data_IF_562063429170
#
_entry.id   IF_562063429170
#
_cell.length_a   1.000
_cell.length_b   1.000
_cell.length_c   1.000
_cell.angle_alpha   90.00
_cell.angle_beta   90.00
_cell.angle_gamma   90.00
#
_symmetry.space_group_name_H-M   'P 1'
#
loop_
_entity.id
_entity.type
_entity.pdbx_description
1 polymer ?
#
# COMPACT_ATOMS: atom_id res chain seq x y z
N UNK A 1 4.20 -67.83 -52.67
CA UNK A 1 4.34 -67.00 -51.27
C UNK A 1 4.78 -65.95 -50.61
N UNK A 2 5.74 -65.54 -51.55
CA UNK A 2 7.00 -63.99 -51.11
C UNK A 2 5.92 -62.76 -52.03
N UNK A 3 4.48 -62.97 -52.65
CA UNK A 3 4.36 -61.49 -52.89
C UNK A 3 3.23 -60.85 -52.37
N UNK A 4 3.04 -61.22 -50.88
CA UNK A 4 1.98 -61.04 -50.00
C UNK A 4 2.96 -60.25 -48.72
N UNK A 5 4.18 -60.66 -48.31
CA UNK A 5 4.66 -59.88 -47.46
C UNK A 5 5.40 -58.37 -47.56
N UNK A 6 5.40 -57.96 -48.94
CA UNK A 6 6.19 -57.14 -48.77
C UNK A 6 4.63 -55.70 -48.72
N UNK A 7 3.67 -56.19 -49.11
CA UNK A 7 2.06 -54.94 -49.05
C UNK A 7 1.74 -54.64 -47.49
N UNK A 8 2.25 -56.06 -46.93
CA UNK A 8 1.49 -55.89 -45.37
C UNK A 8 2.28 -55.33 -44.94
N UNK A 9 4.31 -55.12 -44.55
CA UNK A 9 5.13 -54.58 -44.33
C UNK A 9 5.14 -53.39 -44.49
N UNK A 10 4.96 -52.80 -45.86
CA UNK A 10 4.43 -51.12 -46.31
C UNK A 10 3.57 -50.67 -45.76
N UNK A 11 2.05 -51.19 -45.55
CA UNK A 11 0.99 -50.04 -44.74
C UNK A 11 1.37 -50.71 -43.58
N UNK A 12 2.13 -51.31 -42.88
CA UNK A 12 2.84 -51.06 -41.27
C UNK A 12 3.48 -50.00 -41.21
N UNK A 13 4.31 -50.21 -41.99
CA UNK A 13 5.40 -48.96 -41.59
C UNK A 13 4.98 -47.65 -41.75
N UNK A 14 3.89 -47.14 -43.15
CA UNK A 14 3.21 -46.11 -43.13
C UNK A 14 2.15 -46.04 -42.07
N UNK A 15 1.43 -47.00 -41.66
CA UNK A 15 0.60 -46.77 -40.25
C UNK A 15 1.24 -46.64 -38.93
N UNK A 16 2.41 -46.77 -38.80
CA UNK A 16 3.58 -46.23 -37.40
C UNK A 16 3.82 -45.17 -37.73
N UNK A 17 4.31 -44.43 -39.45
CA UNK A 17 4.45 -43.10 -39.33
C UNK A 17 3.29 -42.10 -39.39
N UNK A 18 2.12 -42.39 -39.79
CA UNK A 18 1.12 -42.08 -39.80
C UNK A 18 0.53 -41.60 -38.24
N UNK A 19 0.63 -42.67 -37.64
CA UNK A 19 0.56 -42.76 -36.05
C UNK A 19 1.43 -41.70 -35.43
N UNK A 20 2.48 -41.85 -35.44
CA UNK A 20 3.62 -40.94 -34.82
C UNK A 20 3.60 -39.29 -35.05
N UNK A 21 3.11 -39.15 -36.49
CA UNK A 21 2.84 -37.93 -37.09
C UNK A 21 1.40 -37.48 -36.07
N UNK A 22 0.65 -37.87 -36.21
CA UNK A 22 -0.74 -37.81 -35.57
C UNK A 22 -0.71 -37.45 -33.88
N UNK A 23 -0.02 -38.43 -33.51
CA UNK A 23 0.96 -38.22 -31.73
C UNK A 23 1.58 -36.58 -32.08
N UNK A 24 2.48 -36.70 -32.86
CA UNK A 24 3.23 -35.61 -32.49
C UNK A 24 2.29 -34.58 -32.82
N UNK A 25 1.19 -34.18 -34.00
CA UNK A 25 0.35 -33.05 -34.45
C UNK A 25 -0.98 -32.80 -33.09
N UNK A 26 -0.83 -33.78 -32.34
CA UNK A 26 -1.95 -33.77 -30.82
C UNK A 26 -1.13 -32.93 -29.80
N UNK A 27 0.30 -33.89 -29.86
CA UNK A 27 0.80 -33.51 -28.88
C UNK A 27 1.11 -31.39 -28.83
N UNK A 28 1.79 -31.52 -30.41
CA UNK A 28 1.96 -30.05 -30.49
C UNK A 28 0.67 -29.07 -30.52
N UNK A 29 -0.39 -29.58 -30.82
CA UNK A 29 -1.83 -28.63 -30.68
C UNK A 29 -1.95 -28.33 -29.63
N UNK A 30 -2.06 -29.40 -28.33
CA UNK A 30 -2.03 -29.65 -27.17
C UNK A 30 -0.88 -28.67 -26.61
N UNK A 31 0.17 -28.20 -26.57
CA UNK A 31 0.93 -27.42 -26.50
C UNK A 31 0.81 -25.81 -27.38
N UNK A 32 0.03 -25.94 -28.74
CA UNK A 32 -0.22 -24.40 -28.90
C UNK A 32 -1.51 -24.34 -28.12
N UNK A 33 -3.04 -25.25 -27.67
CA UNK A 33 -4.14 -24.67 -26.64
C UNK A 33 -3.60 -24.62 -25.77
N UNK A 34 -2.54 -24.80 -24.83
CA UNK A 34 -2.05 -24.57 -22.94
C UNK A 34 -1.60 -23.20 -23.04
N UNK A 35 -0.84 -22.61 -24.63
CA UNK A 35 -0.62 -21.09 -24.70
C UNK A 35 -1.51 -20.00 -24.30
N UNK A 36 -2.87 -20.17 -24.88
CA UNK A 36 -4.37 -19.27 -24.67
C UNK A 36 -5.09 -19.05 -23.76
N UNK A 37 -5.35 -20.24 -23.10
CA UNK A 37 -6.24 -20.22 -21.30
C UNK A 37 -5.78 -19.37 -20.46
N UNK A 38 -4.56 -19.07 -20.66
CA UNK A 38 -4.37 -18.27 -19.15
C UNK A 38 -5.83 -17.30 -19.20
N UNK A 39 -6.02 -16.99 -17.85
CA UNK A 39 -6.63 -16.48 -17.28
C UNK A 39 -6.15 -14.92 -17.29
N UNK A 40 -6.79 -13.79 -18.24
CA UNK A 40 -5.68 -12.46 -18.04
C UNK A 40 -6.00 -11.75 -16.84
N UNK A 41 -5.44 -12.38 -15.77
CA UNK A 41 -5.20 -11.53 -14.67
C UNK A 41 -4.26 -10.04 -14.93
N UNK A 42 -5.35 -9.51 -15.05
CA UNK A 42 -4.35 -7.77 -15.58
C UNK A 42 -3.11 -7.99 -14.65
N UNK A 43 -1.90 -8.04 -15.31
CA UNK A 43 -0.21 -7.74 -15.35
C UNK A 43 -0.42 -6.50 -14.48
N UNK A 44 -0.92 -5.76 -13.24
CA UNK A 44 -0.85 -4.57 -13.01
C UNK A 44 0.16 -4.50 -11.88
N UNK A 45 1.05 -3.72 -12.48
CA UNK A 45 2.76 -3.51 -11.56
C UNK A 45 2.89 -2.23 -11.80
N UNK A 46 2.52 -1.40 -10.57
CA UNK A 46 3.03 -0.24 -10.19
C UNK A 46 4.39 0.28 -10.89
N UNK A 47 4.19 1.36 -11.80
CA UNK A 47 5.38 1.63 -12.65
C UNK A 47 5.64 2.88 -11.85
N UNK A 48 5.59 3.53 -10.96
CA UNK A 48 6.13 4.42 -9.78
C UNK A 48 5.59 4.18 -8.34
N UNK A 49 6.32 4.53 -7.89
CA UNK A 49 6.45 4.44 -5.95
C UNK A 49 4.71 5.75 -5.47
N UNK A 50 4.95 6.68 -6.37
CA UNK A 50 3.51 7.29 -5.49
C UNK A 50 2.52 7.41 -6.53
N UNK A 51 2.45 6.02 -7.37
CA UNK A 51 1.59 5.34 -8.39
C UNK A 51 0.29 4.77 -7.54
N UNK A 52 -1.32 5.14 -7.88
CA UNK A 52 -2.01 4.91 -7.71
C UNK A 52 -2.80 4.20 -8.64
N UNK A 53 -2.68 4.03 -9.72
CA UNK A 53 -3.09 3.40 -11.00
C UNK A 53 -4.00 2.61 -10.36
N UNK A 54 -5.19 1.87 -10.56
CA UNK A 54 -5.68 0.79 -10.38
C UNK A 54 -5.62 -0.28 -11.70
N UNK A 55 -4.91 -1.85 -10.81
CA UNK A 55 -5.90 -2.48 -11.83
C UNK A 55 -6.23 -2.37 -12.61
N UNK A 56 -6.24 -2.63 -14.06
CA UNK A 56 -7.48 -2.15 -15.61
C UNK A 56 -8.23 -3.44 -15.63
N UNK A 57 -9.16 -2.88 -14.54
CA UNK A 57 -10.58 -4.49 -15.06
C UNK A 57 -11.59 -3.99 -14.43
N UNK A 58 -12.63 -4.51 -14.13
CA UNK A 58 -13.99 -4.13 -13.69
C UNK A 58 -14.07 -4.66 -12.23
N UNK A 59 -13.17 -3.79 -11.33
CA UNK A 59 -12.69 -4.33 -10.04
C UNK A 59 -13.74 -3.42 -8.63
N UNK A 60 -14.74 -3.27 -9.27
CA UNK A 60 -15.89 -2.98 -8.70
C UNK A 60 -16.36 -4.04 -7.74
N UNK A 61 -16.10 -4.21 -6.40
CA UNK A 61 -16.66 -5.35 -5.31
C UNK A 61 -18.07 -5.73 -5.39
N UNK A 62 -18.68 -6.42 -5.41
CA UNK A 62 -19.96 -7.34 -5.28
C UNK A 62 -21.06 -5.83 -4.88
N UNK A 63 -22.28 -5.47 -5.49
CA UNK A 63 -23.03 -4.38 -5.05
C UNK A 63 -22.85 -4.50 -3.31
N UNK A 64 -23.77 -5.56 -2.93
CA UNK A 64 -23.40 -5.70 -1.27
C UNK A 64 -22.76 -6.24 -0.81
N UNK A 65 -22.01 -6.12 -0.08
CA UNK A 65 -20.83 -6.57 1.21
C UNK A 65 -21.58 -8.00 1.37
N UNK A 66 -20.43 -9.09 0.93
CA UNK A 66 -20.40 -10.55 1.60
C UNK A 66 -20.33 -10.41 3.03
N UNK A 67 -21.57 -11.50 3.03
CA UNK A 67 -21.62 -11.87 4.80
C UNK A 67 -21.56 -13.39 4.88
N UNK A 68 -20.84 -13.64 6.02
CA UNK A 68 -20.01 -14.94 6.44
C UNK A 68 -21.07 -14.86 7.62
N UNK A 69 -21.66 -16.45 7.87
CA UNK A 69 -22.65 -17.47 8.29
C UNK A 69 -22.17 -17.61 9.70
N UNK A 70 -20.95 -17.83 9.86
CA UNK A 70 -19.80 -18.41 10.62
C UNK A 70 -19.38 -17.29 12.00
N UNK A 71 -19.92 -16.11 11.82
CA UNK A 71 -18.94 -15.10 12.50
C UNK A 71 -18.84 -15.34 13.90
N UNK A 72 -20.00 -15.97 14.46
CA UNK A 72 -20.38 -16.12 15.76
C UNK A 72 -19.55 -17.25 16.36
N UNK A 73 -19.05 -18.19 15.31
CA UNK A 73 -18.33 -19.46 15.84
C UNK A 73 -16.91 -19.44 16.16
N UNK A 74 -16.22 -18.06 15.37
CA UNK A 74 -14.76 -17.68 15.19
C UNK A 74 -14.77 -16.51 16.47
N UNK A 75 -15.43 -15.60 16.82
CA UNK A 75 -15.52 -14.49 17.80
C UNK A 75 -15.96 -15.20 19.23
N UNK A 76 -15.77 -16.51 19.44
CA UNK A 76 -16.59 -16.72 20.59
C UNK A 76 -15.36 -17.26 21.60
N UNK A 77 -13.72 -17.19 21.48
CA UNK A 77 -12.73 -17.02 22.55
C UNK A 77 -12.81 -15.63 23.59
N UNK A 78 -13.23 -15.47 24.08
CA UNK A 78 -13.07 -13.76 24.83
C UNK A 78 -11.73 -13.82 25.53
N UNK A 79 -10.85 -14.81 25.35
CA UNK A 79 -9.29 -15.06 25.93
C UNK A 79 -8.39 -15.40 25.06
N UNK A 80 -8.64 -15.03 23.78
CA UNK A 80 -8.04 -15.20 22.79
C UNK A 80 -6.71 -13.95 22.73
N UNK A 81 -5.52 -14.45 22.30
CA UNK A 81 -4.70 -13.38 22.05
C UNK A 81 -5.01 -11.88 21.30
N UNK A 82 -5.70 -12.24 20.22
CA UNK A 82 -6.07 -11.26 19.35
C UNK A 82 -7.10 -10.31 20.02
N UNK A 83 -8.29 -10.93 20.86
CA UNK A 83 -8.62 -9.76 21.56
C UNK A 83 -8.31 -9.53 22.87
N UNK A 84 -7.22 -10.09 23.79
CA UNK A 84 -6.45 -9.38 24.42
C UNK A 84 -5.69 -8.06 23.85
N UNK A 85 -4.79 -8.25 22.47
CA UNK A 85 -4.57 -7.19 21.99
C UNK A 85 -4.99 -6.16 21.51
N UNK A 86 -6.68 -6.10 21.29
CA UNK A 86 -7.50 -5.74 20.76
C UNK A 86 -8.08 -4.71 21.64
N UNK A 87 -7.64 -5.31 23.01
CA UNK A 87 -8.09 -4.20 24.06
C UNK A 87 -6.92 -3.22 25.19
N UNK A 88 -6.01 -4.09 24.94
CA UNK A 88 -4.53 -3.53 25.11
C UNK A 88 -3.94 -2.50 24.24
N UNK A 89 -3.84 -2.54 23.37
CA UNK A 89 -3.19 -1.58 21.88
C UNK A 89 -4.23 -1.18 21.22
N UNK A 90 -5.01 0.18 21.62
CA UNK A 90 -5.95 1.12 20.91
C UNK A 90 -5.48 1.31 19.79
N UNK A 91 -5.73 0.86 18.57
CA UNK A 91 -5.95 1.67 16.89
C UNK A 91 -7.18 2.38 16.50
N UNK A 92 -6.99 3.74 16.18
CA UNK A 92 -7.68 4.53 15.22
C UNK A 92 -7.17 3.96 14.13
N UNK A 93 -8.33 3.43 13.02
CA UNK A 93 -7.53 3.56 11.88
C UNK A 93 -8.64 4.66 11.02
N UNK A 94 -7.81 5.41 9.89
CA UNK A 94 -8.62 6.20 9.05
C UNK A 94 -8.33 6.37 7.51
N UNK A 95 -8.81 5.73 6.85
CA UNK A 95 -9.52 5.50 5.41
C UNK A 95 -9.11 6.46 4.45
N UNK A 96 -8.14 6.84 3.69
CA UNK A 96 -8.37 7.60 3.05
C UNK A 96 -9.17 7.61 1.87
N UNK A 97 -10.43 8.04 1.17
CA UNK A 97 -11.06 7.57 -0.12
C UNK A 97 -11.74 8.31 -0.70
N UNK A 98 -12.43 8.74 -1.53
CA UNK A 98 -13.71 9.87 -2.27
C UNK A 98 -14.92 9.21 -2.37
N UNK A 99 -15.65 10.52 -2.65
CA UNK A 99 -17.29 10.12 -3.06
C UNK A 99 -17.44 8.91 -4.36
N UNK A 100 -16.67 9.00 -5.06
CA UNK A 100 -16.74 7.62 -6.04
C UNK A 100 -16.34 6.25 -5.51
N UNK A 101 -15.32 6.31 -4.56
CA UNK A 101 -15.16 5.01 -4.32
C UNK A 101 -16.15 4.34 -2.85
N UNK A 102 -16.80 4.82 -2.42
CA UNK A 102 -17.26 4.95 -1.31
C UNK A 102 -18.41 3.24 -1.12
N UNK A 103 -19.45 3.28 -2.98
CA UNK A 103 -19.60 1.54 -3.14
C UNK A 103 -18.63 0.76 -3.22
N UNK A 104 -17.92 1.39 -4.60
CA UNK A 104 -17.17 0.54 -5.27
C UNK A 104 -15.83 -0.29 -3.91
N UNK A 105 -15.36 0.89 -2.99
CA UNK A 105 -14.37 0.35 -1.72
C UNK A 105 -14.37 0.62 -1.09
N UNK A 106 -14.57 1.34 -0.26
CA UNK A 106 -15.01 2.19 1.59
C UNK A 106 -16.12 0.86 2.13
N UNK A 107 -17.10 0.97 1.19
CA UNK A 107 -17.54 -0.27 2.28
C UNK A 107 -17.18 -1.81 2.31
N UNK A 108 -16.43 -2.25 0.94
CA UNK A 108 -15.65 -3.68 1.29
C UNK A 108 -14.77 -3.31 2.16
N UNK A 109 -14.23 -2.13 2.72
CA UNK A 109 -13.13 -2.14 3.85
C UNK A 109 -14.36 -2.49 5.07
N UNK A 110 -14.99 -1.56 5.36
CA UNK A 110 -16.14 -1.93 6.26
C UNK A 110 -16.35 -3.21 6.75
N UNK A 111 -16.53 -4.56 5.71
CA UNK A 111 -17.50 -5.25 5.54
C UNK A 111 -16.35 -6.17 5.92
N UNK A 112 -15.34 -6.28 5.92
CA UNK A 112 -13.74 -7.16 5.99
C UNK A 112 -13.11 -6.63 7.08
N UNK A 113 -11.76 -6.38 6.56
CA UNK A 113 -10.85 -5.60 7.91
C UNK A 113 -10.94 -4.60 8.81
N UNK A 114 -11.54 -3.63 8.06
CA UNK A 114 -11.96 -2.73 9.00
C UNK A 114 -12.75 -2.86 10.28
N UNK A 115 -13.75 -3.78 10.49
CA UNK A 115 -14.40 -4.03 11.44
C UNK A 115 -13.77 -4.63 12.73
N UNK A 116 -12.16 -4.58 12.57
CA UNK A 116 -11.41 -4.90 13.26
C UNK A 116 -10.60 -3.94 13.98
N UNK A 117 -10.91 -2.71 13.70
CA UNK A 117 -10.68 -1.12 14.24
C UNK A 117 -11.14 -0.97 15.66
N UNK A 118 -9.94 -0.22 16.37
CA UNK A 118 -10.74 0.08 17.84
C UNK A 118 -12.24 1.20 17.17
N UNK A 119 -11.52 1.89 16.31
CA UNK A 119 -12.56 2.95 15.42
C UNK A 119 -12.12 2.49 14.11
N UNK A 120 -13.32 2.98 12.61
CA UNK A 120 -12.74 2.84 11.73
C UNK A 120 -13.48 4.40 11.31
N UNK A 121 -12.73 5.47 10.69
CA UNK A 121 -13.19 6.53 10.06
C UNK A 121 -12.70 6.51 8.88
N UNK A 122 -13.71 7.14 7.33
CA UNK A 122 -13.45 7.22 6.30
C UNK A 122 -12.95 8.56 5.99
N UNK A 123 -12.14 8.74 5.14
CA UNK A 123 -11.92 10.64 5.20
C UNK A 123 -12.16 10.64 3.86
N UNK A 124 -12.73 11.75 2.88
CA UNK A 124 -13.78 12.31 1.64
C UNK A 124 -13.59 13.95 1.75
N UNK A 125 -13.81 14.08 0.54
CA UNK A 125 -14.57 15.62 0.42
C UNK A 125 -15.98 16.01 0.68
N UNK A 126 -17.03 14.55 0.63
CA UNK A 126 -18.36 14.48 0.82
C UNK A 126 -18.54 13.55 1.89
N UNK A 127 -19.81 13.82 2.82
CA UNK A 127 -20.15 13.07 3.60
C UNK A 127 -20.62 11.71 3.08
N UNK A 128 -21.12 10.92 3.29
CA UNK A 128 -21.99 9.29 3.36
C UNK A 128 -23.08 9.29 4.57
N UNK A 129 -23.81 8.59 4.62
CA UNK A 129 -24.87 8.27 4.90
C UNK A 129 -25.25 6.97 5.84
N UNK A 130 -24.07 6.07 5.14
CA UNK A 130 -23.87 4.40 5.07
C UNK A 130 -22.62 4.44 6.35
N UNK A 131 -21.53 5.46 5.73
CA UNK A 131 -20.20 5.02 6.03
C UNK A 131 -19.82 5.93 7.08
N UNK A 132 -19.41 5.59 8.29
CA UNK A 132 -18.84 6.54 8.91
C UNK A 132 -17.46 7.63 7.96
N UNK A 133 -17.85 8.26 7.14
CA UNK A 133 -17.33 9.38 6.20
C UNK A 133 -17.21 10.46 7.27
N UNK A 134 -15.86 11.58 7.52
CA UNK A 134 -15.95 12.65 8.14
C UNK A 134 -15.30 13.23 6.00
N UNK A 135 -16.28 14.40 6.38
CA UNK A 135 -16.00 15.40 5.19
C UNK A 135 -14.88 16.52 5.70
N UNK A 136 -14.15 16.41 4.36
CA UNK A 136 -12.77 17.07 4.89
C UNK A 136 -13.01 18.64 4.03
N UNK A 137 -12.56 19.77 4.17
CA UNK A 137 -12.61 21.12 4.32
C UNK A 137 -11.81 20.69 2.32
N UNK A 138 -11.35 19.84 1.94
CA UNK A 138 -10.61 19.73 0.58
C UNK A 138 -10.85 19.27 -0.23
N UNK A 139 -10.67 19.50 -1.55
CA UNK A 139 -11.26 19.00 -2.50
C UNK A 139 -10.94 17.39 -3.12
N UNK A 140 -11.27 16.74 -4.09
CA UNK A 140 -10.52 15.48 -4.67
C UNK A 140 -9.90 15.63 -5.27
N UNK A 141 -8.90 14.46 -6.30
CA UNK A 141 -7.87 14.80 -6.92
C UNK A 141 -6.70 14.66 -6.08
N UNK A 142 -5.34 13.71 -6.72
CA UNK A 142 -4.34 13.03 -6.66
C UNK A 142 -3.08 14.50 -5.91
N UNK A 143 -3.27 15.84 -6.36
CA UNK A 143 -2.41 17.02 -5.71
C UNK A 143 -2.63 17.41 -4.24
N UNK A 144 -4.09 16.62 -3.96
CA UNK A 144 -4.74 17.29 -2.36
C UNK A 144 -4.54 16.46 -1.58
N UNK A 145 -3.97 15.10 -1.97
CA UNK A 145 -4.10 13.83 -1.07
C UNK A 145 -2.99 14.76 0.19
N UNK A 146 -2.31 15.35 0.26
CA UNK A 146 -1.41 15.67 1.31
C UNK A 146 -2.32 16.93 2.40
N UNK A 147 -2.81 17.77 1.61
CA UNK A 147 -4.08 18.58 2.48
C UNK A 147 -4.76 17.88 2.70
N UNK A 148 -5.80 16.98 2.24
CA UNK A 148 -6.56 15.63 3.35
C UNK A 148 -5.57 14.96 4.06
N UNK A 149 -4.60 14.74 4.08
CA UNK A 149 -3.62 14.11 5.39
C UNK A 149 -4.15 15.14 6.41
N UNK A 150 -3.10 16.33 5.90
CA UNK A 150 -3.35 16.88 7.27
C UNK A 150 -4.77 17.12 7.78
N UNK A 151 -5.74 17.79 7.04
CA UNK A 151 -6.95 17.72 7.49
C UNK A 151 -7.68 16.55 8.34
N UNK A 152 -7.18 15.52 7.84
CA UNK A 152 -7.46 14.24 8.63
C UNK A 152 -7.01 13.61 9.77
N UNK A 153 -5.64 14.12 10.06
CA UNK A 153 -4.97 13.92 11.38
C UNK A 153 -5.23 14.99 12.42
N UNK A 154 -5.66 16.36 11.68
CA UNK A 154 -5.81 17.42 12.75
C UNK A 154 -7.43 17.01 13.14
N UNK A 155 -8.11 16.07 12.34
CA UNK A 155 -9.75 16.21 12.82
C UNK A 155 -9.50 14.90 13.60
N UNK A 156 -8.80 14.08 13.88
CA UNK A 156 -8.48 12.81 14.46
C UNK A 156 -7.80 13.45 15.56
N UNK A 157 -7.15 14.09 15.88
CA UNK A 157 -6.54 14.86 17.03
C UNK A 157 -7.37 15.77 17.78
N UNK A 158 -7.95 16.05 17.63
CA UNK A 158 -9.14 17.18 17.73
C UNK A 158 -10.15 16.35 18.58
N UNK A 159 -10.84 15.07 17.86
CA UNK A 159 -11.94 14.13 18.31
C UNK A 159 -11.60 13.24 19.11
N UNK A 160 -10.68 12.25 18.74
CA UNK A 160 -9.45 11.44 19.30
C UNK A 160 -8.70 10.96 19.80
N UNK A 161 -8.05 11.98 20.20
CA UNK A 161 -6.54 11.96 20.32
C UNK A 161 -6.51 11.65 21.44
N UNK A 162 -7.57 11.71 22.46
CA UNK A 162 -7.53 11.19 24.32
C UNK A 162 -7.90 9.44 24.13
N UNK A 163 -8.66 8.70 23.12
CA UNK A 163 -9.33 8.20 23.26
C UNK A 163 -8.31 6.81 22.84
N UNK A 164 -7.44 7.02 22.19
CA UNK A 164 -6.61 5.97 21.48
C UNK A 164 -5.00 5.72 21.62
N UNK A 165 -4.06 5.14 21.26
CA UNK A 165 -2.58 5.07 21.49
C UNK A 165 -1.95 4.86 20.45
N UNK A 166 -3.07 4.75 19.17
CA UNK A 166 -2.25 4.55 17.21
C UNK A 166 -2.78 5.27 16.78
N UNK A 167 -2.56 5.96 15.62
CA UNK A 167 -3.17 6.73 14.52
C UNK A 167 -2.47 5.86 13.13
N UNK A 168 -3.70 5.30 12.59
CA UNK A 168 -3.17 4.15 11.56
C UNK A 168 -3.83 5.07 10.02
N UNK A 169 -3.13 5.53 9.05
CA UNK A 169 -3.51 6.01 8.18
C UNK A 169 -3.31 4.62 6.72
N UNK A 170 -3.85 4.35 6.23
CA UNK A 170 -4.35 3.85 5.06
C UNK A 170 -5.45 4.05 3.78
N UNK A 171 -4.76 3.08 2.73
CA UNK A 171 -5.82 3.74 1.48
C UNK A 171 -7.04 2.89 1.40
N UNK A 172 -7.45 3.16 0.96
CA UNK A 172 -9.38 2.27 0.71
C UNK A 172 -9.20 0.78 -0.55
N UNK A 173 -7.82 0.37 -0.78
CA UNK A 173 -7.35 -0.18 -2.19
C UNK A 173 -6.33 -1.08 -0.95
N UNK A 174 -6.04 -1.18 0.14
CA UNK A 174 -5.17 -1.99 1.10
C UNK A 174 -6.16 -2.62 1.68
N UNK A 175 -5.82 -4.04 2.27
CA UNK A 175 -6.27 -5.40 3.44
C UNK A 175 -5.23 -5.10 4.11
N UNK A 176 -5.77 -5.02 5.58
CA UNK A 176 -5.23 -4.93 6.50
C UNK A 176 -5.22 -6.20 7.92
N UNK A 177 -4.35 -7.06 8.34
CA UNK A 177 -4.37 -8.09 9.46
C UNK A 177 -4.16 -7.12 10.70
N UNK A 178 -5.28 -6.43 11.20
CA UNK A 178 -5.21 -5.87 12.30
C UNK A 178 -4.34 -6.48 13.75
N UNK A 179 -4.19 -7.76 14.08
CA UNK A 179 -3.88 -8.83 14.75
C UNK A 179 -2.41 -8.31 15.29
N UNK A 180 -1.54 -8.96 13.74
CA UNK A 180 -0.22 -8.61 13.49
C UNK A 180 0.02 -7.45 13.98
N UNK A 181 -1.03 -5.98 13.12
CA UNK A 181 -0.34 -4.33 13.61
C UNK A 181 -0.39 -4.44 15.06
N UNK A 182 -1.27 -5.22 15.94
CA UNK A 182 -1.01 -4.81 17.41
C UNK A 182 -0.11 -5.74 17.64
N UNK A 183 0.22 -6.83 17.62
CA UNK A 183 1.31 -7.55 17.94
C UNK A 183 2.65 -6.81 17.81
N UNK A 184 3.01 -5.70 16.48
CA UNK A 184 4.02 -4.78 16.35
C UNK A 184 3.83 -4.28 17.06
N UNK A 185 2.94 -3.69 17.38
CA UNK A 185 3.17 -2.01 18.07
C UNK A 185 2.78 -2.13 19.63
N UNK A 186 2.61 -3.28 20.17
CA UNK A 186 2.41 -3.71 21.32
C UNK A 186 3.89 -3.94 21.99
N UNK A 187 5.08 -3.54 21.51
CA UNK A 187 6.81 -3.46 21.66
C UNK A 187 7.03 -2.29 22.26
N UNK A 188 6.19 -1.32 21.85
CA UNK A 188 6.47 -0.49 21.69
C UNK A 188 5.24 0.67 22.26
N UNK A 189 6.40 2.11 23.18
CA UNK A 189 5.30 3.25 24.15
C UNK A 189 4.90 3.84 23.78
N UNK A 190 3.44 4.34 23.37
CA UNK A 190 2.69 4.99 22.52
C UNK A 190 2.74 6.64 22.77
N UNK A 191 3.39 7.11 24.27
CA UNK A 191 3.84 8.25 24.53
C UNK A 191 5.27 8.78 24.04
N UNK A 192 6.26 8.15 23.14
CA UNK A 192 7.64 8.34 22.50
C UNK A 192 6.80 8.11 20.88
N UNK A 193 7.70 9.16 20.51
CA UNK A 193 7.31 9.64 19.03
C UNK A 193 7.71 8.91 17.61
N UNK A 194 6.95 7.87 17.66
CA UNK A 194 7.43 6.80 16.23
C UNK A 194 6.31 7.26 15.24
N UNK A 195 7.28 6.80 13.91
CA UNK A 195 6.29 6.55 12.99
C UNK A 195 6.86 4.91 12.37
N UNK A 196 5.75 4.41 11.71
CA UNK A 196 6.13 3.08 10.98
C UNK A 196 4.91 2.41 9.83
N UNK A 197 5.76 2.00 9.43
CA UNK A 197 4.89 1.42 8.27
C UNK A 197 6.18 0.45 7.33
N UNK A 198 5.84 1.08 5.76
CA UNK A 198 7.23 0.21 4.76
C UNK A 198 7.38 1.71 4.31
N UNK A 199 9.22 1.28 4.81
CA UNK A 199 9.96 2.38 4.98
C UNK A 199 10.78 2.42 3.17
N UNK A 200 10.40 3.41 2.79
CA UNK A 200 11.54 3.43 1.65
C UNK A 200 12.77 4.93 2.08
N UNK A 201 14.02 4.74 0.81
CA UNK A 201 14.59 5.63 1.22
C UNK A 201 15.18 6.85 0.43
N UNK A 202 14.59 6.96 -0.33
CA UNK A 202 15.05 8.39 -1.19
C UNK A 202 14.74 9.39 -0.71
N UNK A 203 15.33 10.57 -0.94
CA UNK A 203 14.63 11.86 -0.75
C UNK A 203 14.79 12.55 0.86
N UNK A 204 14.62 11.56 1.78
CA UNK A 204 14.79 11.55 3.48
C UNK A 204 16.03 10.96 4.23
N UNK A 205 16.84 11.55 4.68
CA UNK A 205 17.91 10.40 5.69
C UNK A 205 17.29 9.30 6.07
N UNK A 206 16.17 9.53 6.95
CA UNK A 206 15.83 8.66 7.99
C UNK A 206 15.02 7.61 7.27
N UNK A 207 14.51 7.98 5.90
CA UNK A 207 12.70 7.55 5.11
C UNK A 207 11.91 8.00 5.29
N UNK A 208 11.08 7.33 4.65
CA UNK A 208 9.44 7.80 4.37
C UNK A 208 8.94 6.42 4.52
N UNK A 209 7.48 6.34 5.14
CA UNK A 209 6.81 5.43 4.97
C UNK A 209 5.97 5.09 3.90
N UNK A 210 5.81 4.32 2.94
CA UNK A 210 4.94 4.08 2.12
C UNK A 210 3.17 4.81 1.92
N UNK A 211 2.71 5.52 1.35
CA UNK A 211 1.11 5.88 1.64
C UNK A 211 -0.10 4.92 1.08
N UNK A 212 0.62 3.67 0.32
CA UNK A 212 -0.30 2.97 0.13
C UNK A 212 -0.55 1.43 1.01
N UNK A 213 0.96 1.14 1.45
CA UNK A 213 1.27 -0.10 2.19
C UNK A 213 0.61 0.41 3.41
N UNK A 214 0.05 1.94 3.89
CA UNK A 214 -0.31 1.91 5.13
C UNK A 214 0.93 2.69 6.49
N UNK A 215 0.64 3.53 7.23
CA UNK A 215 1.86 3.86 8.70
C UNK A 215 1.10 4.56 9.25
N UNK A 216 1.76 4.02 10.66
CA UNK A 216 1.52 4.12 11.75
C UNK A 216 1.68 5.87 12.29
N UNK A 217 1.15 6.38 13.17
CA UNK A 217 1.39 7.55 14.38
C UNK A 217 1.30 7.10 15.78
N UNK A 218 2.40 7.06 16.36
CA UNK A 218 2.13 7.04 17.47
C UNK A 218 1.80 8.18 18.48
N UNK A 219 1.08 8.17 19.68
CA UNK A 219 0.10 9.28 20.26
C UNK A 219 0.97 10.64 20.28
N UNK A 220 2.39 10.26 20.52
CA UNK A 220 3.47 11.50 21.26
C UNK A 220 3.65 12.31 19.18
N UNK A 221 3.30 11.18 18.37
CA UNK A 221 3.82 11.56 17.26
C UNK A 221 2.71 12.24 16.16
N UNK A 222 1.57 12.04 16.46
CA UNK A 222 0.50 12.73 16.24
C UNK A 222 0.28 14.34 16.96
N UNK A 223 0.80 14.52 18.17
CA UNK A 223 0.66 15.86 18.97
C UNK A 223 1.37 16.34 18.29
N UNK A 224 2.78 16.25 18.01
CA UNK A 224 3.91 16.67 17.78
C UNK A 224 3.85 17.33 16.34
N UNK A 225 3.07 16.09 15.02
CA UNK A 225 2.67 16.66 13.75
C UNK A 225 1.53 17.61 14.06
N UNK A 226 0.81 17.81 15.38
CA UNK A 226 -0.36 18.54 14.80
C UNK A 226 0.43 19.93 15.17
N UNK A 227 0.50 19.98 16.85
CA UNK A 227 0.86 20.97 17.39
C UNK A 227 1.93 21.66 17.07
N UNK A 228 2.87 21.33 16.05
CA UNK A 228 3.90 21.99 16.02
C UNK A 228 4.64 22.00 15.01
N UNK A 229 3.83 21.02 13.75
CA UNK A 229 4.19 20.63 12.16
C UNK A 229 3.21 21.70 11.40
N UNK A 230 2.04 21.24 11.53
CA UNK A 230 0.65 21.54 10.60
C UNK A 230 1.19 23.23 10.21
N UNK A 231 1.06 24.06 11.25
CA UNK A 231 1.30 25.63 11.46
C UNK A 231 3.01 25.90 11.08
N UNK A 232 3.90 25.15 10.87
CA UNK A 232 5.01 25.20 10.53
C UNK A 232 5.90 25.28 9.34
N UNK A 233 5.14 25.41 8.54
CA UNK A 233 6.12 24.97 6.95
C UNK A 233 7.48 25.04 6.65
N UNK A 234 8.27 25.41 7.66
CA UNK A 234 9.47 25.14 7.89
C UNK A 234 9.74 23.61 7.94
N UNK A 235 8.86 23.20 8.89
CA UNK A 235 9.08 21.79 9.36
C UNK A 235 7.77 20.56 8.67
N UNK A 236 6.78 21.16 8.78
CA UNK A 236 5.75 20.91 7.74
C UNK A 236 5.16 21.11 5.89
N UNK A 237 5.89 20.56 4.88
CA UNK A 237 5.12 21.61 3.82
C UNK A 237 3.81 21.55 3.59
N UNK A 238 3.71 23.24 3.29
CA UNK A 238 2.07 23.63 3.60
C UNK A 238 1.49 23.47 2.04
N UNK A 239 2.16 23.07 1.18
CA UNK A 239 1.67 23.05 -0.26
C UNK A 239 1.13 21.91 -0.84
N UNK A 240 1.38 21.41 -2.19
CA UNK A 240 0.73 20.28 -2.70
C UNK A 240 2.03 19.30 -2.75
N UNK A 241 2.11 17.92 -3.25
CA UNK A 241 2.79 17.07 -2.74
C UNK A 241 2.74 15.46 -2.94
N UNK A 242 3.47 14.63 -3.06
CA UNK A 242 3.15 13.27 -2.67
C UNK A 242 3.17 13.39 -1.00
N UNK A 243 2.19 12.95 -0.84
CA UNK A 243 1.14 12.78 0.73
C UNK A 243 2.15 11.75 1.53
N UNK A 244 3.16 10.89 1.43
CA UNK A 244 3.95 9.94 2.06
C UNK A 244 5.30 10.64 2.05
N UNK A 245 5.37 11.12 0.99
CA UNK A 245 7.03 12.20 0.89
C UNK A 245 6.99 13.11 1.84
N UNK A 246 5.89 14.32 1.81
CA UNK A 246 5.42 15.65 2.56
C UNK A 246 5.33 14.58 4.39
N UNK A 247 4.84 13.56 4.33
CA UNK A 247 4.57 12.94 5.84
C UNK A 247 5.84 12.73 6.62
N UNK A 248 6.89 11.89 5.52
CA UNK A 248 8.47 11.62 5.85
C UNK A 248 8.94 12.97 6.47
N UNK A 249 8.64 14.01 5.62
CA UNK A 249 9.78 15.35 5.70
C UNK A 249 9.00 15.88 7.04
N UNK A 250 7.78 16.41 7.38
CA UNK A 250 7.48 16.21 8.63
C UNK A 250 7.89 15.37 10.03
N UNK A 251 8.23 14.31 9.43
CA UNK A 251 8.37 13.12 10.88
C UNK A 251 9.63 13.83 11.02
N UNK A 252 10.77 13.72 10.23
CA UNK A 252 12.05 14.31 10.46
C UNK A 252 12.80 14.98 10.66
N UNK A 253 11.50 16.38 10.13
CA UNK A 253 12.08 17.22 10.81
C UNK A 253 11.46 18.07 12.58
N UNK A 254 10.20 17.12 12.81
CA UNK A 254 9.64 17.16 14.48
C UNK A 254 10.90 16.22 15.15
N UNK A 255 11.55 15.46 14.74
CA UNK A 255 12.81 14.24 15.56
C UNK A 255 11.42 13.35 15.58
N UNK A 256 10.95 13.18 14.82
CA UNK A 256 9.76 11.69 15.31
C UNK A 256 10.22 10.37 14.53
N UNK A 257 10.65 9.26 15.05
CA UNK A 257 11.70 8.33 14.91
C UNK A 257 10.92 7.21 14.01
N UNK A 258 11.59 7.08 12.87
CA UNK A 258 11.04 6.23 11.89
C UNK A 258 11.64 4.72 12.24
N UNK A 259 10.79 4.05 12.60
CA UNK A 259 11.02 2.50 13.51
C UNK A 259 11.14 1.38 12.39
N UNK A 260 12.19 0.34 12.77
CA UNK A 260 11.94 -0.49 11.99
C UNK A 260 10.79 -2.09 11.73
N UNK A 261 9.91 -1.96 10.76
CA UNK A 261 8.75 -2.75 11.10
C UNK A 261 8.97 -4.46 11.03
N UNK A 262 10.04 -4.29 10.77
CA UNK A 262 10.53 -5.85 9.58
C UNK A 262 10.42 -6.76 11.36
N UNK A 263 10.12 -7.72 10.15
CA UNK A 263 10.39 -9.39 11.67
C UNK A 263 11.48 -9.52 12.11
N UNK A 264 11.69 -10.30 12.97
CA UNK A 264 13.25 -11.03 13.57
C UNK A 264 13.65 -11.64 12.44
N UNK A 265 13.64 -11.56 11.59
CA UNK A 265 14.24 -12.61 10.27
C UNK A 265 15.02 -11.76 9.09
N UNK A 266 13.98 -10.17 9.44
CA UNK A 266 14.15 -8.96 8.63
C UNK A 266 13.28 -9.45 7.53
N UNK A 267 12.06 -9.81 7.21
CA UNK A 267 11.25 -9.74 6.70
C UNK A 267 9.79 -8.41 6.29
N UNK A 268 9.31 -8.07 5.32
CA UNK A 268 8.75 -7.06 5.49
C UNK A 268 7.68 -7.60 6.12
N UNK A 269 6.72 -6.58 7.02
CA UNK A 269 5.59 -6.93 7.56
C UNK A 269 4.62 -5.59 6.78
N UNK A 270 4.41 -4.17 5.89
CA UNK A 270 3.61 -3.50 4.90
C UNK A 270 4.51 -4.06 3.39
N UNK A 271 3.56 -3.97 2.51
CA UNK A 271 3.67 -4.51 1.09
C UNK A 271 3.26 -3.25 0.38
N UNK A 272 4.27 -2.77 -0.31
CA UNK A 272 3.40 -1.56 -1.05
C UNK A 272 2.80 -2.61 -2.53
N UNK A 273 2.11 -3.34 -2.66
CA UNK A 273 1.74 -4.20 -3.59
C UNK A 273 1.22 -5.33 -3.06
N UNK A 274 0.31 -6.24 -3.80
CA UNK A 274 -0.52 -6.95 -3.63
C UNK A 274 0.37 -8.50 -3.37
N UNK A 275 0.06 -9.80 -3.02
CA UNK A 275 0.28 -10.65 -2.69
C UNK A 275 0.91 -11.58 -3.20
N UNK A 276 0.05 -11.68 -4.48
CA UNK A 276 1.39 -12.12 -6.16
C UNK A 276 2.19 -11.24 -6.25
N UNK A 277 2.89 -10.24 -6.44
CA UNK A 277 3.72 -9.67 -6.60
C UNK A 277 4.80 -10.05 -5.66
N UNK A 278 4.48 -9.78 -4.24
CA UNK A 278 5.82 -9.89 -3.68
C UNK A 278 6.49 -11.66 -3.23
N UNK A 279 5.01 -12.59 -3.22
CA UNK A 279 5.53 -13.83 -3.02
C UNK A 279 5.93 -14.80 -4.03
N UNK A 280 5.40 -14.51 -5.67
CA UNK A 280 5.85 -15.02 -6.93
C UNK A 280 7.10 -14.26 -7.00
N UNK A 281 8.29 -15.02 -7.32
CA UNK A 281 9.69 -14.72 -7.53
C UNK A 281 9.46 -14.36 -9.09
N UNK A 282 10.24 -13.10 -9.05
CA UNK A 282 10.59 -12.18 -10.78
C UNK A 282 9.54 -12.16 -10.95
N UNK A 283 7.90 -11.33 -10.42
CA UNK A 283 6.74 -10.86 -10.81
C UNK A 283 6.80 -9.77 -11.08
N UNK A 284 8.07 -8.73 -10.37
CA UNK A 284 8.28 -7.73 -10.20
C UNK A 284 9.14 -7.72 -11.06
N UNK A 285 9.14 -6.76 -12.53
CA UNK A 285 10.06 -6.52 -13.50
C UNK A 285 11.63 -5.89 -12.69
N UNK A 286 12.85 -6.45 -12.61
CA UNK A 286 14.09 -6.28 -12.12
C UNK A 286 14.20 -4.47 -12.07
N UNK A 287 13.69 -4.03 -13.10
CA UNK A 287 13.58 -2.30 -13.66
C UNK A 287 12.69 -1.11 -12.69
N UNK A 288 12.00 -2.39 -12.06
CA UNK A 288 11.02 -1.37 -11.11
C UNK A 288 11.50 -0.79 -10.37
N UNK A 289 10.86 0.18 -9.45
CA UNK A 289 10.94 1.38 -8.71
C UNK A 289 11.39 0.55 -7.36
N UNK A 290 10.64 -0.23 -6.70
CA UNK A 290 10.79 -1.00 -5.68
C UNK A 290 12.03 -1.39 -5.23
N UNK A 291 13.11 -2.29 -6.02
CA UNK A 291 14.44 -2.75 -6.04
C UNK A 291 15.21 -1.04 -5.44
N UNK A 292 15.31 0.14 -6.02
CA UNK A 292 15.74 1.26 -5.66
C UNK A 292 15.45 2.53 -4.40
N UNK A 293 13.83 2.08 -4.53
CA UNK A 293 13.16 2.99 -3.29
C UNK A 293 13.07 2.40 -1.98
N UNK A 294 13.42 1.07 -1.76
CA UNK A 294 13.48 0.30 -0.08
C UNK A 294 14.85 0.70 0.48
N UNK A 295 14.15 0.86 1.71
CA UNK A 295 15.53 1.26 2.61
C UNK A 295 16.03 0.49 2.75
N UNK A 296 15.61 -0.98 2.93
CA UNK A 296 16.18 -2.45 3.37
C UNK A 296 16.44 -3.21 2.28
N UNK A 297 17.36 -3.99 1.89
CA UNK A 297 17.60 -5.09 1.02
C UNK A 297 16.28 -5.60 0.39
N UNK A 298 15.64 -5.43 -0.81
CA UNK A 298 14.49 -6.17 -1.29
C UNK A 298 14.79 -7.43 -1.14
N UNK A 299 13.90 -8.20 -0.67
CA UNK A 299 13.67 -9.70 -0.88
C UNK A 299 12.29 -10.04 -1.38
N UNK A 300 12.28 -11.09 -2.63
CA UNK A 300 11.15 -11.70 -3.50
C UNK A 300 11.16 -12.65 -2.85
N UNK A 301 9.39 -14.01 -2.63
CA UNK A 301 9.21 -15.01 -2.77
C UNK A 301 9.33 -15.23 -1.30
N UNK A 302 9.16 -16.71 -0.82
CA UNK A 302 9.07 -16.85 0.36
C UNK A 302 9.77 -16.09 1.65
N UNK A 303 10.54 -15.17 1.32
CA UNK A 303 11.70 -14.27 2.37
C UNK A 303 10.98 -13.20 2.19
N UNK A 304 10.43 -12.57 1.05
CA UNK A 304 9.84 -11.38 1.49
C UNK A 304 9.12 -11.14 2.34
N UNK A 305 8.44 -11.93 3.06
CA UNK A 305 6.82 -11.73 3.70
C UNK A 305 7.32 -12.73 5.14
N UNK A 306 6.97 -11.39 6.15
CA UNK A 306 6.52 -12.11 7.61
C UNK A 306 5.00 -12.46 7.63
N UNK A 307 5.55 -14.26 8.48
CA UNK A 307 4.51 -14.86 8.79
C UNK A 307 3.49 -14.09 9.74
N UNK A 308 3.83 -12.45 10.28
CA UNK A 308 2.94 -11.64 10.53
C UNK A 308 2.88 -10.52 9.60
N UNK A 309 2.85 -10.84 8.45
CA UNK A 309 2.52 -9.51 7.40
C UNK A 309 1.31 -8.64 7.87
N UNK A 310 1.42 -7.31 7.65
CA UNK A 310 0.52 -6.27 8.35
C UNK A 310 -0.59 -6.12 7.25
N UNK A 311 0.07 -5.42 6.13
CA UNK A 311 -0.72 -5.00 4.93
C UNK A 311 -0.19 -5.27 3.73
N UNK A 312 -1.50 -5.40 2.43
CA UNK A 312 -0.87 -5.33 1.52
C UNK A 312 -1.60 -4.50 0.66
N UNK A 313 -1.37 -3.61 -0.13
CA UNK A 313 -1.73 -2.36 -1.40
C UNK A 313 -2.25 -2.88 -2.79
N UNK A 314 -3.65 -2.31 -3.06
CA UNK A 314 -3.79 -2.50 -4.20
C UNK A 314 -4.55 -4.16 -4.47
N UNK A 315 -5.26 -4.33 -3.18
CA UNK A 315 -6.27 -5.27 -3.24
C UNK A 315 -7.61 -4.80 -3.37
N UNK A 316 -8.02 -5.30 -4.56
CA UNK A 316 -9.72 -5.18 -5.47
C UNK A 316 -10.62 -5.75 -4.19
N UNK A 317 -11.81 -4.78 -4.32
CA UNK A 317 -12.70 -5.42 -3.22
C UNK A 317 -12.96 -6.83 -3.12
N UNK A 318 -13.27 -7.81 -4.46
CA UNK A 318 -13.13 -9.28 -4.55
C UNK A 318 -12.14 -9.40 -3.73
N UNK A 319 -10.74 -8.89 -3.92
CA UNK A 319 -9.44 -9.80 -3.66
C UNK A 319 -9.65 -9.80 -1.92
N UNK A 320 -10.35 -8.46 -0.85
CA UNK A 320 -10.54 -8.08 0.31
C UNK A 320 -11.63 -9.47 0.37
N UNK A 321 -12.69 -9.65 -0.03
CA UNK A 321 -13.15 -11.02 0.55
C UNK A 321 -12.70 -12.41 0.46
N UNK A 322 -11.91 -12.68 -0.74
CA UNK A 322 -10.92 -13.50 -0.70
C UNK A 322 -9.78 -13.65 0.83
N UNK A 323 -9.01 -12.62 0.56
CA UNK A 323 -8.32 -12.71 1.98
C UNK A 323 -9.05 -12.75 3.19
N UNK A 324 -10.50 -12.10 3.30
CA UNK A 324 -10.71 -12.57 4.04
C UNK A 324 -11.51 -13.76 4.73
N UNK A 325 -11.70 -14.60 3.71
CA UNK A 325 -11.89 -15.91 3.91
C UNK A 325 -10.72 -16.63 4.29
N UNK A 326 -10.04 -16.04 3.42
CA UNK A 326 -8.15 -17.21 3.94
C UNK A 326 -7.90 -17.41 5.01
N UNK A 327 -8.06 -15.97 5.18
CA UNK A 327 -7.47 -15.64 6.77
C UNK A 327 -8.21 -15.78 8.20
N UNK A 328 -9.48 -15.76 8.03
CA UNK A 328 -10.59 -15.59 9.28
C UNK A 328 -11.29 -17.03 9.11
N UNK A 329 -11.59 -17.58 8.00
CA UNK A 329 -12.85 -18.39 8.03
C UNK A 329 -12.06 -19.97 7.41
N UNK A 330 -11.42 -19.51 7.09
CA UNK A 330 -10.88 -21.21 6.16
C UNK A 330 -9.83 -21.70 7.63
N UNK A 331 -10.10 -22.80 7.69
CA UNK A 331 -9.21 -23.63 8.61
C UNK A 331 -8.86 -25.30 7.86
N UNK A 332 -7.74 -25.51 8.10
CA UNK A 332 -7.47 -26.60 7.22
C UNK A 332 -7.18 -27.50 8.58
N UNK A 333 -7.79 -28.75 8.55
CA UNK A 333 -8.40 -29.86 9.53
C UNK A 333 -7.19 -30.27 10.03
N UNK A 334 -6.42 -30.36 11.23
CA UNK A 334 -5.41 -30.94 12.29
C UNK A 334 -3.92 -29.71 11.93
N UNK A 335 -4.41 -28.43 11.80
CA UNK A 335 -2.98 -27.70 11.32
C UNK A 335 -3.20 -26.42 12.58
N UNK A 336 -2.49 -26.04 13.17
CA UNK A 336 -2.33 -24.93 13.55
C UNK A 336 -1.73 -24.07 13.65
N UNK A 337 -2.23 -22.61 13.00
CA UNK A 337 -1.39 -21.43 13.08
C UNK A 337 -0.83 -20.48 13.98
N UNK A 338 -0.30 -20.99 15.13
CA UNK A 338 -0.06 -20.26 16.35
C UNK A 338 1.18 -20.72 15.94
N UNK A 339 1.94 -19.84 15.96
CA UNK A 339 3.73 -20.12 15.69
C UNK A 339 4.17 -19.56 16.93
N UNK A 340 5.20 -20.89 17.31
CA UNK A 340 5.78 -20.82 19.04
C UNK A 340 7.01 -20.23 18.30
N UNK A 341 6.98 -19.07 18.83
CA UNK A 341 8.03 -18.10 19.21
C UNK A 341 8.78 -18.83 20.10
N UNK A 342 10.06 -19.05 19.67
CA UNK A 342 11.47 -19.64 21.05
C UNK A 342 10.70 -18.64 21.80
N UNK A 343 10.54 -19.11 23.12
CA UNK A 343 10.71 -18.59 24.61
C UNK A 343 12.01 -17.85 25.04
N UNK A 344 11.42 -16.55 24.92
CA UNK A 344 13.20 -15.76 25.52
C UNK A 344 13.56 -16.72 26.64
N UNK A 345 14.83 -17.25 26.85
CA UNK A 345 15.27 -17.78 27.64
C UNK A 345 15.59 -16.77 28.84
N UNK A 346 15.59 -17.50 30.02
CA UNK A 346 15.97 -17.07 31.28
C UNK A 346 17.08 -16.03 30.92
N UNK A 347 17.15 -14.86 32.16
CA UNK A 347 18.59 -14.25 32.33
C UNK A 347 19.07 -15.06 33.21
N UNK A 348 20.26 -16.08 32.93
CA UNK A 348 20.75 -16.24 33.76
C UNK A 348 21.70 -15.95 34.21
N UNK A 349 22.02 -15.47 35.59
CA UNK A 349 23.01 -14.84 36.05
C UNK A 349 24.42 -14.62 36.13
N UNK A 350 25.22 -14.09 35.47
CA UNK A 350 26.80 -13.92 35.82
C UNK A 350 26.94 -12.54 36.25
N UNK A 351 26.63 -11.93 37.61
CA UNK A 351 27.83 -11.66 37.67
C UNK A 351 28.96 -12.19 38.61
N UNK A 352 30.08 -11.68 38.60
CA UNK A 352 31.25 -12.15 39.54
C UNK A 352 31.71 -13.07 39.56
N UNK A 353 32.66 -13.84 38.87
CA UNK A 353 34.27 -14.28 39.37
C UNK A 353 35.07 -14.05 38.67
N UNK A 354 35.76 -12.93 38.70
CA UNK A 354 37.25 -13.11 38.21
C UNK A 354 38.68 -14.01 38.82
N UNK A 355 39.48 -13.78 37.91
CA UNK A 355 40.89 -14.09 38.49
C UNK A 355 41.65 -14.59 37.65
N UNK A 356 42.43 -13.38 36.84
CA UNK A 356 43.95 -13.89 36.50
C UNK A 356 43.92 -15.04 35.08
N UNK A 357 44.72 -14.84 34.22
CA UNK A 357 46.37 -14.85 33.50
C UNK A 357 46.77 -13.53 32.31
N UNK A 358 47.80 -13.16 32.88
CA UNK A 358 48.40 -12.29 31.60
C UNK A 358 49.81 -13.42 31.46
N UNK A 359 50.18 -13.57 30.66
CA UNK A 359 51.59 -12.78 30.32
C UNK A 359 51.71 -12.68 28.09
N UNK A 360 52.26 -12.01 27.82
CA UNK A 360 53.78 -10.48 27.91
C UNK A 360 53.36 -10.23 26.63
N UNK A 361 53.83 -8.78 27.15
CA UNK A 361 54.24 -7.88 25.64
C UNK A 361 55.66 -8.16 25.23
N UNK A 362 55.86 -7.40 24.07
CA UNK A 362 57.01 -6.90 23.35
C UNK A 362 56.85 -5.76 21.92
N UNK A 363 56.38 -4.76 22.23
CA UNK A 363 57.67 -3.83 22.53
C UNK A 363 57.59 -3.78 21.02
N UNK A 364 57.41 -2.31 20.22
CA UNK A 364 57.52 -0.94 20.57
C UNK A 364 58.13 0.17 19.74
N UNK A 365 57.53 1.45 19.81
CA UNK A 365 57.95 2.76 19.29
C UNK A 365 57.91 3.13 18.20
N UNK A 366 57.08 4.39 17.43
CA UNK A 366 56.85 5.29 18.56
C UNK A 366 56.75 6.65 17.97
N UNK A 367 56.47 7.37 18.14
CA UNK A 367 55.59 9.29 17.89
C UNK A 367 56.59 9.37 16.75
N UNK A 368 56.13 10.66 15.54
CA UNK A 368 55.53 11.76 15.96
C UNK A 368 54.88 12.40 14.62
N UNK A 369 54.24 13.39 14.13
CA UNK A 369 53.85 14.74 13.25
C UNK A 369 53.01 14.45 12.33
N UNK A 370 52.06 14.36 12.43
CA UNK A 370 51.83 15.96 11.65
C UNK A 370 50.51 16.57 11.36
N UNK A 371 49.90 17.84 11.74
CA UNK A 371 48.70 18.52 11.86
C UNK A 371 48.21 18.94 9.75
N UNK A 372 47.19 18.90 9.87
CA UNK A 372 46.61 19.77 8.86
C UNK A 372 44.81 19.10 8.56
N UNK A 373 44.32 19.93 8.57
CA UNK A 373 42.73 19.69 7.84
C UNK A 373 41.14 19.35 7.99
N UNK A 374 41.04 20.49 9.07
CA UNK A 374 39.77 20.39 9.40
C UNK A 374 39.09 21.77 8.81
N UNK A 375 38.21 21.63 7.49
CA UNK A 375 37.96 23.03 6.68
C UNK A 375 37.19 21.84 5.44
N UNK A 376 36.05 22.03 4.90
CA UNK A 376 34.98 21.83 3.63
C UNK A 376 34.68 20.56 3.77
N UNK A 377 33.16 20.60 4.52
CA UNK A 377 32.46 19.52 4.16
C UNK A 377 31.24 20.50 4.40
N UNK A 378 30.59 21.85 4.33
CA UNK A 378 29.43 22.47 4.37
C UNK A 378 28.32 22.64 3.26
N UNK A 379 29.03 22.80 1.80
CA UNK A 379 28.55 23.17 0.42
C UNK A 379 27.85 22.01 -0.35
N UNK A 380 28.32 20.72 -0.26
CA UNK A 380 27.59 19.93 -0.97
C UNK A 380 26.35 19.32 -0.73
N UNK A 381 25.63 19.44 0.68
CA UNK A 381 24.50 18.95 0.59
C UNK A 381 23.52 20.11 0.22
N UNK A 382 23.95 21.34 0.15
CA UNK A 382 22.53 22.61 -0.16
C UNK A 382 22.44 22.20 -2.00
N UNK A 383 23.22 22.24 -2.59
CA UNK A 383 23.50 22.00 -4.33
C UNK A 383 22.80 20.43 -4.34
N UNK A 384 22.80 19.73 -3.77
CA UNK A 384 22.23 18.37 -3.88
C UNK A 384 20.32 18.74 -3.97
N UNK A 385 20.16 19.25 -3.25
CA UNK A 385 18.88 19.62 -2.83
C UNK A 385 18.16 20.55 -4.22
N UNK A 386 18.94 21.44 -4.01
CA UNK A 386 18.32 22.38 -5.05
C UNK A 386 18.02 21.88 -6.52
N UNK A 387 19.24 20.80 -7.12
CA UNK A 387 19.02 20.32 -8.29
C UNK A 387 18.02 19.65 -8.09
N UNK A 388 17.47 18.63 -6.82
CA UNK A 388 17.06 17.64 -7.11
C UNK A 388 15.03 18.41 -7.47
N UNK A 389 15.18 19.92 -6.95
CA UNK A 389 14.12 20.76 -6.82
C UNK A 389 13.36 21.10 -8.27
N UNK A 390 14.93 21.16 -9.13
CA UNK A 390 14.78 21.58 -10.23
C UNK A 390 14.40 20.25 -11.81
N UNK A 391 14.96 18.97 -10.90
CA UNK A 391 14.57 18.01 -11.86
C UNK A 391 12.92 17.26 -11.72
N UNK A 392 12.50 17.87 -10.22
CA UNK A 392 11.12 17.57 -10.17
C UNK A 392 10.04 18.41 -11.32
N UNK A 393 10.55 19.49 -10.99
CA UNK A 393 9.44 20.85 -11.52
C UNK A 393 9.53 20.83 -13.27
N UNK A 394 10.68 20.17 -13.52
CA UNK A 394 10.91 19.94 -15.33
C UNK A 394 10.01 18.96 -15.80
N UNK A 395 10.25 17.32 -14.83
CA UNK A 395 9.70 16.69 -15.04
C UNK A 395 7.86 16.83 -15.04
N UNK A 396 7.46 17.61 -14.41
CA UNK A 396 6.00 18.23 -14.17
C UNK A 396 5.89 19.03 -14.99
N UNK A 397 6.16 20.01 -15.24
CA UNK A 397 6.23 20.69 -17.09
C UNK A 397 6.17 20.48 -18.23
N UNK A 398 6.86 19.13 -18.33
CA UNK A 398 6.48 18.82 -20.00
C UNK A 398 5.59 17.57 -19.04
N UNK A 399 4.78 16.95 -18.42
CA UNK A 399 3.68 16.79 -18.50
C UNK A 399 2.44 17.50 -18.67
N UNK A 400 2.30 18.61 -17.85
CA UNK A 400 1.68 19.79 -18.12
C UNK A 400 1.43 20.09 -19.66
N UNK A 401 2.23 20.14 -20.56
CA UNK A 401 2.41 20.21 -21.81
C UNK A 401 2.11 19.10 -22.51
N UNK A 402 2.36 17.67 -22.01
CA UNK A 402 1.65 16.16 -22.55
C UNK A 402 0.18 16.67 -22.81
N UNK A 403 -0.40 16.54 -21.19
CA UNK A 403 -1.60 16.85 -20.96
C UNK A 403 -2.62 17.91 -21.53
N UNK A 404 -2.10 19.06 -21.81
CA UNK A 404 -3.06 20.13 -22.84
C UNK A 404 -2.73 19.56 -24.60
N UNK A 405 -1.82 19.53 -24.85
CA UNK A 405 -1.79 18.68 -26.17
C UNK A 405 -2.66 17.49 -26.24
N UNK A 406 -2.83 16.79 -25.73
CA UNK A 406 -4.19 15.53 -25.84
C UNK A 406 -5.33 16.10 -25.25
N UNK A 407 -5.82 17.36 -24.67
CA UNK A 407 -6.56 17.93 -24.62
C UNK A 407 -7.08 18.54 -26.00
N UNK A 408 -5.88 18.98 -26.76
CA UNK A 408 -6.09 19.83 -27.91
C UNK A 408 -6.54 18.70 -29.22
N UNK A 409 -5.57 17.52 -29.01
CA UNK A 409 -6.21 16.59 -29.77
C UNK A 409 -7.54 15.81 -29.88
N UNK A 410 -8.35 15.75 -28.29
CA UNK A 410 -9.92 15.44 -28.21
C UNK A 410 -10.50 16.53 -28.22
N UNK A 411 -10.60 17.95 -28.74
CA UNK A 411 -11.10 18.81 -29.29
C UNK A 411 -11.21 18.84 -30.28
N UNK A 412 -9.97 18.66 -31.41
CA UNK A 412 -9.94 18.34 -33.00
C UNK A 412 -10.19 17.49 -33.19
N UNK A 413 -10.43 16.16 -32.57
CA UNK A 413 -10.92 15.53 -33.18
C UNK A 413 -12.82 15.11 -32.37
N UNK A 414 -13.08 15.85 -31.65
CA UNK A 414 -14.88 16.17 -31.74
C UNK A 414 -15.42 17.48 -32.19
N UNK A 415 -14.29 18.18 -33.17
CA UNK A 415 -15.13 19.15 -34.47
C UNK A 415 -14.95 18.67 -35.45
N UNK A 416 -14.40 17.64 -35.60
CA UNK A 416 -14.90 17.23 -37.19
C UNK A 416 -16.15 16.29 -37.54
N UNK A 417 -16.65 16.00 -36.70
CA UNK A 417 -18.34 15.44 -36.93
C UNK A 417 -19.22 16.34 -37.16
N UNK A 418 -19.49 17.28 -37.57
CA UNK A 418 -20.74 18.07 -37.83
C UNK A 418 -21.30 18.85 -38.55
N UNK A 419 -21.11 18.58 -40.03
CA UNK A 419 -21.74 19.19 -41.25
C UNK A 419 -22.88 18.37 -42.22
N UNK A 420 -24.29 18.52 -41.85
CA UNK A 420 -25.15 18.84 -42.87
C UNK A 420 -26.67 19.05 -42.10
N UNK A 421 -27.16 20.14 -42.83
CA UNK A 421 -28.27 20.47 -42.95
C UNK A 421 -29.10 21.57 -41.50
N UNK A 422 -29.31 22.23 -41.64
CA UNK A 422 -30.21 23.49 -42.68
C UNK A 422 -30.84 24.83 -41.94
N UNK A 423 -30.65 26.09 -42.11
CA UNK A 423 -31.04 27.19 -42.33
C UNK A 423 -32.01 27.10 -41.17
N UNK A 424 -32.19 27.86 -39.67
CA UNK A 424 -33.34 29.12 -40.04
C UNK A 424 -33.05 29.78 -38.62
N UNK A 425 -33.39 31.01 -38.38
CA UNK A 425 -33.34 32.38 -37.34
C UNK A 425 -34.25 32.87 -38.11
N UNK A 426 -35.10 33.59 -37.29
CA UNK A 426 -34.80 34.22 -35.86
C UNK A 426 -36.10 34.34 -35.07
N UNK A 427 -35.98 35.25 -33.74
CA UNK A 427 -36.81 35.62 -32.67
C UNK A 427 -37.26 35.11 -31.68
N UNK A 428 -37.05 35.79 -30.83
CA UNK A 428 -38.35 36.51 -29.52
C UNK A 428 -38.44 35.22 -28.27
N UNK A 429 -38.47 35.31 -27.38
CA UNK A 429 -39.31 36.05 -26.14
C UNK A 429 -39.00 35.73 -24.71
N UNK A 430 -39.05 37.06 -23.91
CA UNK A 430 -38.44 37.46 -22.82
C UNK A 430 -39.99 37.16 -21.77
N UNK A 431 -39.34 36.58 -20.62
CA UNK A 431 -40.18 36.94 -19.13
C UNK A 431 -41.20 35.72 -18.73
N UNK A 432 -40.81 34.87 -17.32
CA UNK A 432 -41.63 35.03 -16.15
C UNK A 432 -42.42 33.98 -16.12
N UNK A 433 -42.18 32.97 -15.19
CA UNK A 433 -43.02 33.09 -13.74
C UNK A 433 -42.14 32.23 -12.71
N UNK A 434 -42.35 32.90 -11.53
CA UNK A 434 -42.16 32.21 -10.13
C UNK A 434 -43.69 31.91 -9.50
N UNK A 435 -43.69 31.03 -8.75
CA UNK A 435 -44.87 30.85 -7.50
C UNK A 435 -45.31 29.64 -8.19
N UNK A 436 -45.32 28.39 -6.74
CA UNK A 436 -45.98 27.66 -6.18
C UNK A 436 -46.18 27.26 -4.90
N UNK A 437 -46.43 27.69 -4.04
CA UNK A 437 -46.55 27.83 -2.57
C UNK A 437 -47.80 27.16 -2.01
N UNK A 438 -48.30 26.44 -1.46
CA UNK A 438 -49.26 25.90 -0.50
C UNK A 438 -50.97 26.14 -1.10
N UNK A 439 -51.50 24.83 -0.49
CA UNK A 439 -52.69 24.39 -0.20
C UNK A 439 -52.43 23.16 -0.21
N UNK A 440 -53.32 22.07 1.08
CA UNK A 440 -53.91 21.50 1.81
C UNK A 440 -54.09 21.27 2.87
N UNK A 441 -55.27 21.76 3.46
CA UNK A 441 -55.63 21.46 4.89
C UNK A 441 -56.93 21.57 5.12
N UNK A 442 -57.91 20.57 4.96
CA UNK A 442 -59.85 20.28 5.84
C UNK A 442 -59.84 19.01 6.13
#
# INVERSE_FOLDING_TARGET
MLKWSGRISVSFTVGIFFGFVATYWSMSSDRAHDKKTWIKSSKFVPDDPFSHQEPVGDDAGPRDPVKWHDEEMHDSDPDSPARKLYNEVKVLCWVMTSPDNFESKAQHVKATWGKRCNKLLFMSSKADLLLPVIKLPVGEGRSNLWRKTREAFKYVYEHHFKDFDWFFKVDDDTFVVMENLRLLLKRFVPDKPYYIGRRFKPYIDQGYMSGGAGYVLSKAALELFVVKGLDDTSKCPGGTGPEDLNMGVCMEKLGVMALDSRDKLGRETFHPFQPEHVLIPNYIPRGNWIFTYSYYPYKEGPECCSDYAISFHYISPNMMYVMEYLIYHLRPHGVSTKLVLPQEGHTDRLTQQGVQDKPSVVDGKSEQDLDKGALDKKTDSQSASDKAREDVEDKQDNRLKKEENQQGEIKFKNAGDSHTLGKNSPEKLVKIVSKSVNQHGS
#
